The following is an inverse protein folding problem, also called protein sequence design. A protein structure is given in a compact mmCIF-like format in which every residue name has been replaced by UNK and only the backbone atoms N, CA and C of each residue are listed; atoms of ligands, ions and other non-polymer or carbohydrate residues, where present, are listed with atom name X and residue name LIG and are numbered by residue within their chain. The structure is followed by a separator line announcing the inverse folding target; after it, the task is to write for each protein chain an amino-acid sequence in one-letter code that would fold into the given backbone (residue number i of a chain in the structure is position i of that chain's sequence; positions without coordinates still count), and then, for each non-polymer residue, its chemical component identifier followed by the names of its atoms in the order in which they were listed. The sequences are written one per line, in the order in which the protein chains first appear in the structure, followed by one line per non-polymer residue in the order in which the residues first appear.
data_IF_590996705853
#
_entry.id   IF_590996705853
#
_cell.length_a   1.000
_cell.length_b   1.000
_cell.length_c   1.000
_cell.angle_alpha   90.00
_cell.angle_beta   90.00
_cell.angle_gamma   90.00
#
_symmetry.space_group_name_H-M   'P 1'
#
loop_
_entity.id
_entity.type
_entity.pdbx_description
1 polymer ?
#
# COMPACT_ATOMS: atom_id res chain seq x y z
N UNK A 1 -20.80 -36.94 -6.76
CA UNK A 1 -20.39 -35.99 -5.71
C UNK A 1 -18.50 -35.94 -6.42
N UNK A 2 -18.50 -35.39 -6.95
CA UNK A 2 -16.69 -35.27 -7.08
C UNK A 2 -15.78 -34.43 -6.19
N UNK A 3 -14.90 -35.28 -5.26
CA UNK A 3 -14.09 -34.15 -4.54
C UNK A 3 -13.21 -34.22 -5.23
N UNK A 4 -13.31 -31.90 -4.91
CA UNK A 4 -12.17 -31.57 -5.44
C UNK A 4 -11.20 -31.55 -4.65
N UNK A 5 -9.71 -32.00 -4.89
CA UNK A 5 -8.44 -32.65 -4.68
C UNK A 5 -8.33 -30.91 -3.80
N UNK A 6 -7.89 -31.13 -2.85
CA UNK A 6 -7.04 -29.93 -2.35
C UNK A 6 -5.15 -30.42 -2.94
N UNK A 7 -5.60 -29.40 -4.27
CA UNK A 7 -4.08 -28.92 -5.01
C UNK A 7 -3.05 -28.64 -4.23
N UNK A 8 -1.94 -29.48 -3.81
CA UNK A 8 -1.02 -29.85 -2.56
C UNK A 8 0.15 -28.34 -3.19
N UNK A 9 -0.22 -27.22 -2.66
CA UNK A 9 0.82 -26.14 -2.98
C UNK A 9 2.14 -26.29 -2.34
N UNK A 10 2.96 -26.25 -3.42
CA UNK A 10 4.23 -26.50 -3.30
C UNK A 10 4.97 -25.44 -2.94
N UNK A 11 6.23 -25.23 -2.07
CA UNK A 11 6.29 -23.83 -2.25
C UNK A 11 7.29 -23.28 -2.53
N UNK A 12 7.18 -21.99 -3.25
CA UNK A 12 7.84 -21.16 -4.40
C UNK A 12 9.43 -21.16 -3.83
N UNK A 13 9.62 -21.98 -5.38
CA UNK A 13 11.46 -21.75 -4.96
C UNK A 13 12.03 -20.56 -4.99
N UNK A 14 13.11 -20.95 -3.98
CA UNK A 14 13.69 -19.65 -3.38
C UNK A 14 14.93 -18.54 -4.50
N UNK A 15 14.77 -17.33 -4.08
CA UNK A 15 14.94 -16.47 -3.52
C UNK A 15 12.81 -16.37 -3.42
N UNK A 16 12.69 -16.09 -2.03
CA UNK A 16 10.93 -15.43 -2.03
C UNK A 16 11.29 -13.90 -2.58
N UNK A 17 10.82 -13.97 -3.71
CA UNK A 17 10.95 -12.12 -4.50
C UNK A 17 9.44 -11.49 -3.42
N UNK A 18 9.96 -10.00 -2.93
CA UNK A 18 8.60 -9.50 -2.37
C UNK A 18 7.53 -9.25 -3.68
N UNK A 19 6.46 -8.98 -3.43
CA UNK A 19 5.33 -9.26 -4.58
C UNK A 19 4.36 -7.96 -4.19
N UNK A 20 3.58 -7.46 -5.16
CA UNK A 20 2.95 -6.08 -4.57
C UNK A 20 2.17 -6.26 -3.36
N UNK A 21 1.35 -7.13 -3.34
CA UNK A 21 0.42 -8.00 -1.85
C UNK A 21 1.36 -7.52 -0.85
N UNK A 22 2.77 -8.18 -0.76
CA UNK A 22 3.84 -7.84 0.07
C UNK A 22 3.94 -6.36 0.12
N UNK A 23 4.22 -6.00 -0.86
CA UNK A 23 4.47 -4.00 -0.88
C UNK A 23 3.13 -3.42 -0.02
N UNK A 24 1.70 -3.74 -0.15
CA UNK A 24 0.24 -3.18 0.58
C UNK A 24 -0.07 -3.49 1.39
N UNK A 25 0.62 -4.81 2.04
CA UNK A 25 -0.05 -5.55 3.58
C UNK A 25 0.22 -4.66 4.66
N UNK A 26 -0.74 -4.47 5.61
CA UNK A 26 -0.36 -3.88 6.45
C UNK A 26 0.34 -4.58 7.68
N UNK A 27 0.13 -5.94 7.21
CA UNK A 27 1.48 -7.05 8.39
C UNK A 27 2.51 -7.12 7.91
N UNK A 28 3.21 -6.49 6.39
CA UNK A 28 4.27 -6.87 6.33
C UNK A 28 5.18 -5.48 6.79
N UNK A 29 6.34 -6.25 7.80
CA UNK A 29 7.40 -5.48 8.76
C UNK A 29 7.93 -4.42 8.10
N UNK A 30 7.92 -3.70 9.03
CA UNK A 30 8.95 -2.27 8.34
C UNK A 30 10.11 -2.34 7.43
N UNK A 31 11.03 -3.30 8.16
CA UNK A 31 12.61 -4.02 7.52
C UNK A 31 11.99 -4.34 5.93
N UNK A 32 10.90 -5.27 5.38
CA UNK A 32 10.86 -5.09 4.53
C UNK A 32 10.43 -4.23 3.43
N UNK A 33 9.77 -3.29 4.50
CA UNK A 33 9.10 -1.93 3.48
C UNK A 33 10.44 -1.54 2.94
N UNK A 34 11.45 -0.99 4.09
CA UNK A 34 12.44 -0.50 3.92
C UNK A 34 13.43 -1.05 2.68
N UNK A 35 13.86 -2.61 2.88
CA UNK A 35 14.14 -3.59 1.47
C UNK A 35 13.61 -3.30 -0.04
N UNK A 36 12.33 -2.87 0.15
CA UNK A 36 11.53 -3.01 -1.13
C UNK A 36 11.86 -1.32 -1.79
N UNK A 37 11.61 -0.27 -0.39
CA UNK A 37 12.24 0.92 -1.00
C UNK A 37 13.05 1.55 -1.62
N UNK A 38 14.34 0.45 -1.33
CA UNK A 38 15.62 1.08 -1.47
C UNK A 38 15.95 -0.11 -2.63
N UNK A 39 15.30 -1.41 -2.81
CA UNK A 39 16.09 -2.58 -3.97
C UNK A 39 15.20 -2.50 -5.08
N UNK A 40 13.61 -2.44 -4.84
CA UNK A 40 12.46 -2.93 -6.25
C UNK A 40 11.94 -1.67 -6.51
N UNK A 41 12.09 -0.64 -7.51
CA UNK A 41 11.68 0.86 -7.65
C UNK A 41 10.73 0.19 -8.68
N UNK A 42 10.12 -0.83 -8.87
CA UNK A 42 8.39 -0.96 -9.52
C UNK A 42 7.60 -1.39 -8.29
N UNK A 43 8.37 -1.64 -7.20
CA UNK A 43 7.11 -1.96 -6.24
C UNK A 43 6.93 -0.98 -5.04
N UNK A 44 7.81 0.25 -5.25
CA UNK A 44 7.32 1.24 -4.64
C UNK A 44 5.57 1.89 -4.39
N UNK A 45 5.85 2.13 -5.69
CA UNK A 45 3.87 2.57 -5.43
C UNK A 45 3.16 1.74 -4.51
N UNK A 46 3.00 0.43 -4.49
CA UNK A 46 2.45 -0.47 -3.71
C UNK A 46 2.67 0.05 -1.89
N UNK A 47 3.69 0.32 -1.59
CA UNK A 47 4.45 0.91 -0.48
C UNK A 47 3.41 2.31 -0.05
N UNK A 48 2.95 2.93 -0.80
CA UNK A 48 2.05 4.56 -0.89
C UNK A 48 0.66 3.85 -0.28
N UNK A 49 0.35 2.40 -0.76
CA UNK A 49 -0.93 1.81 -0.43
C UNK A 49 -0.37 0.83 1.09
N UNK A 50 0.00 1.18 1.50
CA UNK A 50 0.26 -0.11 2.83
C UNK A 50 -0.08 1.19 3.92
N UNK A 51 -1.23 0.94 5.07
CA UNK A 51 -1.57 1.65 5.87
C UNK A 51 -0.48 1.12 7.09
N UNK A 52 0.42 0.93 7.04
CA UNK A 52 1.54 0.84 8.47
C UNK A 52 3.09 1.09 7.66
N UNK A 53 2.83 1.98 6.34
CA UNK A 53 4.32 2.91 5.82
C UNK A 53 3.78 3.85 6.70
N UNK A 54 5.12 4.54 7.69
CA UNK A 54 5.48 5.65 7.87
C UNK A 54 5.85 6.64 7.45
N UNK A 55 5.72 7.96 7.82
CA UNK A 55 5.49 9.15 7.00
C UNK A 55 6.98 9.37 6.31
N UNK A 56 8.08 9.12 7.19
CA UNK A 56 9.16 8.99 6.81
C UNK A 56 9.99 7.89 5.14
N UNK A 57 9.31 6.56 5.89
CA UNK A 57 9.33 5.82 4.53
C UNK A 57 8.66 6.30 3.37
N UNK A 58 7.41 7.08 3.41
CA UNK A 58 7.03 7.63 2.29
C UNK A 58 7.36 8.63 1.99
N UNK A 59 7.63 9.59 2.60
CA UNK A 59 9.26 10.32 2.61
C UNK A 59 10.38 9.60 1.61
N UNK A 60 10.89 9.01 1.81
CA UNK A 60 11.56 7.97 1.14
C UNK A 60 11.22 8.04 -0.15
N UNK A 61 10.23 7.08 -0.11
CA UNK A 61 9.47 6.95 -1.51
C UNK A 61 9.51 7.64 -2.50
N UNK A 62 9.21 9.46 -2.13
CA UNK A 62 8.29 10.17 -2.97
C UNK A 62 9.26 11.07 -3.34
N UNK A 63 11.10 11.10 -2.95
CA UNK A 63 12.15 11.27 -3.29
C UNK A 63 12.95 10.47 -3.91
N UNK A 64 12.87 9.14 -3.79
CA UNK A 64 13.78 8.05 -4.87
C UNK A 64 12.85 8.16 -6.09
N UNK A 65 11.25 8.12 -6.49
CA UNK A 65 10.67 7.79 -6.89
C UNK A 65 10.59 6.34 -7.78
N UNK A 66 9.92 6.24 -8.83
CA UNK A 66 10.08 4.69 -9.86
C UNK A 66 8.28 4.70 -10.41
N UNK A 67 8.39 3.89 -10.86
CA UNK A 67 7.34 3.66 -11.99
C UNK A 67 5.98 3.56 -11.19
N UNK A 68 5.26 5.20 -11.22
CA UNK A 68 3.63 5.00 -11.28
C UNK A 68 3.98 5.84 -9.67
N UNK A 69 4.69 6.33 -9.13
CA UNK A 69 4.89 7.06 -7.37
C UNK A 69 4.19 8.01 -7.47
N UNK A 70 4.61 9.24 -8.00
CA UNK A 70 4.18 10.18 -8.52
C UNK A 70 2.43 10.56 -8.34
N UNK A 71 2.16 9.34 -9.42
CA UNK A 71 0.73 9.28 -9.58
C UNK A 71 -0.19 8.79 -8.85
N UNK A 72 0.42 7.66 -7.96
CA UNK A 72 0.32 7.18 -6.67
C UNK A 72 -0.04 7.59 -5.44
N UNK A 73 0.71 8.53 -5.41
CA UNK A 73 0.74 9.61 -4.27
C UNK A 73 -0.42 10.85 -4.71
N UNK A 74 -0.81 11.41 -5.79
CA UNK A 74 -1.74 12.26 -6.61
C UNK A 74 -3.18 11.26 -5.87
N UNK A 75 -3.38 10.34 -6.04
CA UNK A 75 -4.42 9.36 -5.60
C UNK A 75 -4.24 9.24 -4.26
N UNK A 76 -3.74 9.27 -3.60
CA UNK A 76 -3.48 9.03 -2.39
C UNK A 76 -4.20 10.69 -1.49
N UNK A 77 -3.61 11.34 -1.98
CA UNK A 77 -4.01 12.73 -1.84
C UNK A 77 -5.66 13.45 -1.79
N UNK A 78 -5.66 12.84 -3.16
CA UNK A 78 -6.76 13.03 -3.92
C UNK A 78 -8.28 11.99 -3.06
N UNK A 79 -7.81 11.27 -2.26
CA UNK A 79 -8.83 10.09 -1.44
C UNK A 79 -8.88 10.82 -0.21
N UNK A 80 -7.84 11.73 0.27
CA UNK A 80 -7.76 12.22 1.64
C UNK A 80 -8.37 13.43 1.74
N UNK A 81 -8.42 14.08 0.96
CA UNK A 81 -9.07 15.62 0.57
C UNK A 81 -10.82 15.29 0.51
N UNK A 82 -11.23 14.22 -0.76
CA UNK A 82 -11.97 13.57 -0.74
C UNK A 82 -13.02 13.07 0.93
N UNK A 83 -12.09 12.43 1.47
CA UNK A 83 -12.91 11.87 2.86
C UNK A 83 -12.98 13.30 4.17
N UNK A 84 -11.76 14.07 3.94
CA UNK A 84 -12.16 15.35 4.71
C UNK A 84 -13.32 16.12 4.75
N UNK A 85 -13.31 16.71 2.95
CA UNK A 85 -14.81 17.05 2.89
C UNK A 85 -15.88 16.52 3.12
N UNK A 86 -15.69 15.15 3.11
CA UNK A 86 -16.73 14.44 2.92
C UNK A 86 -17.06 14.36 4.92
N UNK A 87 -16.05 14.48 5.29
CA UNK A 87 -16.16 14.18 7.08
C UNK A 87 -16.86 16.03 7.38
N UNK A 88 -16.36 16.95 7.30
CA UNK A 88 -16.72 18.16 7.57
C UNK A 88 -18.67 18.72 7.19
N UNK A 89 -18.83 18.30 6.27
CA UNK A 89 -20.20 18.22 5.08
C UNK A 89 -20.94 17.44 6.36
N UNK A 90 -20.59 15.91 7.03
CA UNK A 90 -21.17 15.70 8.22
C UNK A 90 -20.97 16.16 9.33
N UNK A 91 -20.35 17.04 9.74
CA UNK A 91 -20.64 17.41 10.90
C UNK A 91 -21.26 18.96 10.73
N UNK A 92 -21.14 19.10 9.97
CA UNK A 92 -21.90 21.00 10.01
C UNK A 92 -23.38 20.85 9.58
N UNK A 93 -23.93 19.55 8.85
CA UNK A 93 -25.29 18.81 8.57
C UNK A 93 -25.67 18.00 10.09
N UNK A 94 -24.99 17.63 11.22
CA UNK A 94 -25.79 17.52 12.27
C UNK A 94 -25.18 18.15 13.29
N UNK A 95 -24.93 19.39 13.23
CA UNK A 95 -24.74 20.69 14.26
C UNK A 95 -26.08 21.28 14.20
N UNK A 96 -26.95 21.39 12.69
CA UNK A 96 -27.81 22.20 12.77
C UNK A 96 -29.79 21.82 13.00
N UNK A 97 -29.46 20.96 14.16
CA UNK A 97 -30.13 20.37 14.18
C UNK A 97 -30.26 20.38 16.01
#
# INVERSE_FOLDING_TARGET
MKNTYKEKLTPPKPPITPTEDIASSPETKPEILWYIAQNIPHLRKWIIANTSADARLLEYVSQKGGPDVKHSFNILFESYNYMHEKLQNKYTKNSQI
#
